data_IF_988344663015
#
_entry.id   IF_988344663015
#
_cell.length_a   1.000
_cell.length_b   1.000
_cell.length_c   1.000
_cell.angle_alpha   90.00
_cell.angle_beta   90.00
_cell.angle_gamma   90.00
#
_symmetry.space_group_name_H-M   'P 1'
#
loop_
_entity.id
_entity.type
_entity.pdbx_description
1 polymer ?
#
# COMPACT_ATOMS: atom_id res chain seq x y z
N UNK A 1 10.88 -41.68 -2.40
CA UNK A 1 11.07 -39.68 -2.51
C UNK A 1 9.58 -39.54 -1.81
N UNK A 2 9.80 -38.71 -0.89
CA UNK A 2 8.83 -38.07 0.06
C UNK A 2 7.63 -36.94 -0.95
N UNK A 3 6.34 -36.87 -1.51
CA UNK A 3 6.14 -36.14 -2.25
C UNK A 3 5.91 -34.93 -0.83
N UNK A 4 6.27 -33.71 -1.20
CA UNK A 4 5.73 -33.07 -0.20
C UNK A 4 4.56 -32.18 -0.80
N UNK A 5 3.56 -32.92 -0.97
CA UNK A 5 1.99 -32.00 -0.91
C UNK A 5 1.93 -30.99 0.07
N UNK A 6 2.66 -29.99 -0.28
CA UNK A 6 2.21 -28.57 0.01
C UNK A 6 1.07 -28.44 0.38
N UNK A 7 0.44 -28.06 1.21
CA UNK A 7 -0.49 -27.73 1.16
C UNK A 7 -0.66 -25.79 1.11
N UNK A 8 -1.36 -25.35 0.02
CA UNK A 8 -1.24 -24.14 -0.37
C UNK A 8 -1.87 -22.73 0.76
N UNK A 9 -1.39 -22.00 1.21
CA UNK A 9 -1.78 -21.16 2.11
C UNK A 9 -3.29 -20.56 1.82
N UNK A 10 -3.24 -19.80 0.93
CA UNK A 10 -3.86 -19.64 -0.34
C UNK A 10 -4.76 -20.39 -1.32
N UNK A 11 -5.87 -20.65 -1.32
CA UNK A 11 -6.71 -20.53 -2.29
C UNK A 11 -7.76 -20.41 -2.95
N UNK A 12 -8.26 -21.05 -4.31
CA UNK A 12 -9.01 -20.08 -4.97
C UNK A 12 -10.30 -19.84 -3.77
N UNK A 13 -10.98 -18.49 -4.07
CA UNK A 13 -11.94 -18.12 -3.62
C UNK A 13 -11.57 -17.52 -1.98
N UNK A 14 -10.32 -17.80 -1.53
CA UNK A 14 -10.33 -17.24 -0.18
C UNK A 14 -10.08 -15.85 0.05
N UNK A 15 -10.78 -15.23 0.88
CA UNK A 15 -11.54 -13.78 0.86
C UNK A 15 -10.53 -13.05 2.38
N UNK A 16 -9.54 -12.25 2.37
CA UNK A 16 -9.27 -12.00 3.29
C UNK A 16 -8.92 -10.23 3.30
N UNK A 17 -9.07 -9.37 4.81
CA UNK A 17 -8.70 -8.18 5.08
C UNK A 17 -7.44 -7.29 5.45
N UNK A 18 -7.05 -6.84 5.44
CA UNK A 18 -5.44 -6.59 5.47
C UNK A 18 -5.55 -4.70 6.23
N UNK A 19 -5.23 -4.40 7.03
CA UNK A 19 -4.36 -3.19 7.92
C UNK A 19 -3.26 -2.77 7.61
N UNK A 20 -2.80 -2.13 7.23
CA UNK A 20 -1.42 -1.58 7.51
C UNK A 20 -0.88 -0.64 7.09
N UNK A 21 0.62 -0.06 7.98
CA UNK A 21 0.88 1.30 8.09
C UNK A 21 2.32 1.63 8.19
N UNK A 22 2.79 2.86 7.59
CA UNK A 22 4.54 2.69 6.93
C UNK A 22 4.72 4.56 7.62
N UNK A 23 5.81 4.43 7.92
CA UNK A 23 6.68 5.81 7.65
C UNK A 23 6.74 6.04 6.42
N UNK A 24 6.63 7.02 5.72
CA UNK A 24 6.38 7.39 4.07
C UNK A 24 7.62 8.64 3.95
N UNK A 25 8.98 8.42 3.94
CA UNK A 25 9.72 9.28 3.10
C UNK A 25 9.26 9.13 2.23
N UNK A 26 8.93 10.42 1.91
CA UNK A 26 8.68 11.36 0.10
C UNK A 26 10.43 11.55 -0.75
N UNK A 27 10.42 10.44 -1.37
CA UNK A 27 11.70 11.15 -2.07
C UNK A 27 11.25 12.15 -3.53
N UNK A 28 10.89 13.80 -3.22
CA UNK A 28 11.02 14.77 -3.95
C UNK A 28 13.00 15.15 -4.08
N UNK A 29 13.64 15.50 -5.06
CA UNK A 29 14.28 15.42 -5.44
C UNK A 29 15.40 16.46 -4.70
N UNK A 30 14.56 17.40 -3.60
CA UNK A 30 15.11 18.51 -3.14
C UNK A 30 14.46 18.49 -1.63
N UNK A 31 13.46 17.45 -1.07
CA UNK A 31 12.87 17.66 0.27
C UNK A 31 13.08 16.65 0.66
N UNK A 32 13.49 16.63 2.38
CA UNK A 32 12.81 15.35 2.73
C UNK A 32 11.44 15.58 3.77
N UNK A 33 10.64 15.20 3.42
CA UNK A 33 9.71 15.25 3.76
C UNK A 33 9.25 13.75 4.69
N UNK A 34 8.78 13.75 5.15
CA UNK A 34 8.28 12.92 6.44
C UNK A 34 6.94 12.72 6.68
N UNK A 35 6.06 12.03 6.34
CA UNK A 35 4.63 11.63 6.52
C UNK A 35 4.46 9.76 7.05
N UNK A 36 3.51 9.55 7.45
CA UNK A 36 2.58 8.29 7.96
C UNK A 36 1.37 8.19 6.52
N UNK A 37 1.36 6.72 6.26
CA UNK A 37 0.51 6.47 5.45
C UNK A 37 -0.04 5.20 5.58
N UNK A 38 -1.50 5.01 5.57
CA UNK A 38 -2.14 3.76 6.41
C UNK A 38 -3.05 3.55 5.46
N UNK A 39 -3.49 2.21 4.93
CA UNK A 39 -3.99 1.58 4.12
C UNK A 39 -4.50 0.11 4.94
N UNK A 40 -6.26 0.04 4.24
CA UNK A 40 -7.30 -0.51 5.06
C UNK A 40 -7.65 -1.78 3.22
N UNK A 41 -7.26 -2.84 3.38
CA UNK A 41 -7.54 -3.51 1.95
C UNK A 41 -8.77 -5.01 1.71
N UNK A 42 -9.14 -5.65 0.90
CA UNK A 42 -9.96 -6.30 0.91
C UNK A 42 -9.13 -7.62 -0.43
N UNK A 43 -9.13 -8.62 -0.13
CA UNK A 43 -8.53 -9.42 -0.87
C UNK A 43 -9.07 -10.51 -1.47
N UNK A 44 -9.38 -10.59 -3.27
CA UNK A 44 -10.36 -11.79 -2.85
C UNK A 44 -8.94 -12.98 -4.20
N UNK A 45 -8.69 -13.97 -3.98
CA UNK A 45 -7.54 -15.31 -4.30
C UNK A 45 -8.94 -15.32 -5.53
N UNK A 46 -8.66 -15.48 -7.21
CA UNK A 46 -8.72 -15.81 -7.94
C UNK A 46 -8.35 -17.62 -8.65
N UNK A 47 -6.90 -17.32 -8.00
CA UNK A 47 -6.14 -18.74 -8.31
C UNK A 47 -5.28 -19.18 -6.99
N UNK A 48 -4.76 -20.01 -6.60
CA UNK A 48 -4.17 -19.83 -5.25
C UNK A 48 -2.49 -19.01 -5.89
N UNK A 49 -2.54 -18.71 -6.84
CA UNK A 49 -1.49 -18.15 -7.08
C UNK A 49 -1.72 -16.87 -7.17
N UNK A 50 -2.82 -16.14 -7.71
CA UNK A 50 -3.61 -15.14 -8.14
C UNK A 50 -4.46 -14.94 -7.18
N UNK A 51 -4.32 -13.32 -6.80
CA UNK A 51 -5.36 -12.62 -6.40
C UNK A 51 -5.38 -10.90 -6.37
N UNK A 52 -7.23 -10.78 -6.72
CA UNK A 52 -7.16 -9.16 -6.31
C UNK A 52 -7.61 -8.45 -4.96
N UNK A 53 -6.52 -7.51 -4.90
CA UNK A 53 -6.92 -6.59 -4.20
C UNK A 53 -7.44 -5.26 -3.88
N UNK A 54 -8.48 -4.61 -3.71
CA UNK A 54 -8.84 -3.45 -3.32
C UNK A 54 -8.24 -2.44 -1.93
N UNK A 55 -7.48 -1.66 -1.89
CA UNK A 55 -6.89 -1.36 -1.35
C UNK A 55 -7.46 0.52 -1.15
N UNK A 56 -8.06 0.81 0.40
CA UNK A 56 -8.11 2.34 0.80
C UNK A 56 -6.86 2.78 1.25
N UNK A 57 -6.44 3.81 0.68
CA UNK A 57 -5.14 4.46 2.14
C UNK A 57 -5.56 5.87 2.31
N UNK A 58 -5.03 6.35 3.24
CA UNK A 58 -4.57 7.37 3.50
C UNK A 58 -3.45 8.27 4.18
N UNK A 59 -2.98 9.39 3.84
CA UNK A 59 -1.50 9.37 3.90
C UNK A 59 -1.52 10.91 4.75
N UNK A 60 -0.83 11.00 5.64
CA UNK A 60 -0.51 12.94 5.92
C UNK A 60 0.93 12.93 6.11
N UNK A 61 0.97 14.14 5.23
CA UNK A 61 2.75 14.83 5.00
C UNK A 61 3.03 15.85 5.58
N UNK A 62 4.09 16.08 5.59
CA UNK A 62 4.40 17.50 6.32
C UNK A 62 5.62 18.08 5.46
N UNK A 63 5.74 18.93 4.59
CA UNK A 63 6.58 19.16 4.02
C UNK A 63 7.20 20.73 4.82
N UNK A 64 8.71 20.74 4.95
CA UNK A 64 9.51 21.45 5.50
C UNK A 64 10.02 22.33 4.55
N UNK A 65 9.13 23.66 4.29
CA UNK A 65 10.28 24.72 2.67
C UNK A 65 9.93 26.22 3.94
N UNK A 66 11.67 26.69 3.72
CA UNK A 66 11.41 27.97 4.27
C UNK A 66 11.02 28.24 6.25
N UNK A 67 11.00 27.10 6.45
CA UNK A 67 10.35 27.52 7.80
C UNK A 67 8.97 27.69 7.79
N UNK A 68 7.95 27.38 6.78
CA UNK A 68 6.97 27.62 6.79
C UNK A 68 6.01 25.58 6.14
N UNK A 69 5.86 25.25 7.48
CA UNK A 69 5.25 23.68 6.99
C UNK A 69 3.63 24.00 6.26
N UNK A 70 3.47 22.63 5.09
CA UNK A 70 2.93 22.59 4.17
C UNK A 70 1.90 21.39 4.96
N UNK A 71 1.27 21.40 5.39
CA UNK A 71 0.33 19.42 5.38
C UNK A 71 -0.29 19.49 4.34
N UNK A 72 0.24 17.65 3.81
CA UNK A 72 -0.37 17.20 2.50
C UNK A 72 -1.10 16.39 2.88
N UNK A 73 -2.61 16.47 3.23
CA UNK A 73 -3.22 15.12 3.35
C UNK A 73 -3.76 14.02 1.60
N UNK A 74 -3.22 13.04 1.38
CA UNK A 74 -4.14 11.91 0.36
C UNK A 74 -4.51 11.11 0.70
N UNK A 75 -5.71 10.28 0.02
CA UNK A 75 -6.62 9.59 0.36
C UNK A 75 -6.85 9.22 -1.03
N UNK A 76 -7.80 7.81 -1.25
CA UNK A 76 -7.95 7.18 -2.19
C UNK A 76 -8.07 5.82 -2.18
N UNK A 77 -7.66 5.30 -3.46
CA UNK A 77 -8.28 3.48 -3.24
C UNK A 77 -7.05 2.80 -4.55
N UNK A 78 -6.96 2.00 -4.42
CA UNK A 78 -5.75 1.50 -5.34
C UNK A 78 -6.01 -0.27 -5.53
N UNK A 79 -6.57 -0.72 -6.44
CA UNK A 79 -6.70 -1.70 -7.39
C UNK A 79 -5.34 -2.46 -7.54
N UNK A 80 -5.46 -3.65 -7.22
CA UNK A 80 -4.16 -4.42 -7.58
C UNK A 80 -4.25 -5.57 -7.78
N UNK A 81 -3.48 -6.17 -8.46
CA UNK A 81 -2.77 -8.00 -8.66
C UNK A 81 -1.73 -8.20 -7.66
N UNK A 82 -2.19 -9.37 -7.19
CA UNK A 82 -1.26 -9.96 -6.46
C UNK A 82 -0.26 -11.31 -6.98
N UNK A 83 0.70 -11.77 -6.59
CA UNK A 83 1.04 -13.05 -7.36
C UNK A 83 2.41 -13.46 -6.56
N UNK A 84 1.94 -14.97 -6.20
CA UNK A 84 2.21 -15.68 -4.97
C UNK A 84 3.07 -16.38 -5.64
N UNK A 85 4.38 -16.04 -5.60
CA UNK A 85 5.91 -16.86 -5.94
C UNK A 85 5.70 -18.17 -5.18
N UNK A 86 6.01 -17.87 -3.76
CA UNK A 86 5.67 -18.71 -2.65
C UNK A 86 4.35 -18.42 -1.85
N UNK A 87 3.92 -20.16 -2.08
CA UNK A 87 2.83 -20.31 -1.13
C UNK A 87 2.72 -21.25 -0.34
N UNK A 88 3.45 -20.72 0.90
CA UNK A 88 4.11 -22.16 1.90
C UNK A 88 2.78 -22.35 2.99
N UNK A 89 2.52 -23.20 3.72
CA UNK A 89 1.53 -23.25 5.16
C UNK A 89 1.74 -22.30 6.38
N UNK A 90 2.67 -21.39 6.42
CA UNK A 90 3.54 -20.55 7.18
C UNK A 90 3.75 -19.18 6.49
N UNK A 91 4.32 -19.19 5.62
CA UNK A 91 4.31 -17.85 5.26
C UNK A 91 4.29 -18.21 3.55
N UNK A 92 3.78 -16.74 2.81
CA UNK A 92 4.29 -16.86 1.09
C UNK A 92 4.61 -15.23 0.87
N UNK A 93 5.15 -15.47 -0.40
CA UNK A 93 5.81 -14.23 -1.33
C UNK A 93 5.03 -13.72 -2.29
N UNK A 94 4.87 -12.67 -1.99
CA UNK A 94 4.21 -12.25 -3.47
C UNK A 94 4.74 -10.91 -3.97
N UNK A 95 4.75 -10.74 -5.24
CA UNK A 95 4.47 -8.99 -6.27
C UNK A 95 2.85 -9.00 -6.32
N UNK A 96 2.95 -7.31 -5.90
CA UNK A 96 1.54 -6.43 -6.25
C UNK A 96 2.18 -5.78 -7.85
N UNK A 97 1.64 -5.70 -8.40
CA UNK A 97 0.87 -4.46 -8.99
C UNK A 97 -0.11 -3.72 -9.05
N UNK A 98 -0.20 -2.38 -8.78
CA UNK A 98 -1.71 -1.47 -8.49
C UNK A 98 -1.39 -0.21 -8.94
N UNK A 99 -2.75 0.28 -9.67
CA UNK A 99 -3.10 1.40 -10.19
C UNK A 99 -3.72 1.94 -9.99
N UNK A 100 -4.61 3.27 -9.25
CA UNK A 100 -5.19 4.14 -8.65
C UNK A 100 -5.77 5.39 -8.87
N UNK A 101 -6.36 6.26 -8.25
CA UNK A 101 -6.98 7.26 -8.27
C UNK A 101 -7.06 7.90 -6.64
N UNK A 102 -7.06 9.05 -6.43
CA UNK A 102 -7.16 9.73 -5.12
C UNK A 102 -6.81 11.00 -4.95
N UNK A 103 -7.30 11.60 -4.21
CA UNK A 103 -7.21 13.35 -3.52
C UNK A 103 -6.32 13.50 -3.07
N UNK A 104 -5.80 15.16 -3.30
CA UNK A 104 -5.28 15.87 -2.08
C UNK A 104 -5.35 16.61 -1.87
N UNK A 105 -4.93 16.87 -0.74
CA UNK A 105 -5.36 18.69 0.33
C UNK A 105 -4.15 19.24 0.37
N UNK A 106 -3.55 19.93 0.01
CA UNK A 106 -3.03 21.24 0.51
C UNK A 106 -2.86 22.10 1.03
N UNK A 107 -2.45 21.93 2.79
CA UNK A 107 -3.37 23.14 3.39
C UNK A 107 -2.10 23.64 4.40
N UNK A 108 -2.20 25.23 3.58
CA UNK A 108 -0.91 25.95 3.50
C UNK A 108 -1.03 26.99 4.89
N UNK A 109 -0.14 27.63 5.65
CA UNK A 109 -0.18 28.07 7.10
C UNK A 109 -1.61 29.34 6.74
N UNK A 110 -1.67 29.94 5.49
CA UNK A 110 -2.91 30.89 6.20
C UNK A 110 -4.38 30.29 5.93
N UNK A 111 -4.64 29.05 6.18
CA UNK A 111 -5.71 28.32 5.80
C UNK A 111 -6.37 28.01 4.28
N UNK A 112 -5.19 28.15 3.26
CA UNK A 112 -5.79 28.05 2.02
C UNK A 112 -5.87 26.66 1.78
N UNK A 113 -6.71 26.04 1.46
CA UNK A 113 -6.72 24.87 0.97
C UNK A 113 -7.24 24.34 -0.36
N UNK A 114 -5.96 23.35 -1.09
CA UNK A 114 -6.21 23.32 -2.76
C UNK A 114 -6.35 22.15 -2.73
N UNK A 115 -7.54 21.23 -3.43
CA UNK A 115 -7.54 20.08 -3.38
C UNK A 115 -7.07 19.84 -5.26
N UNK A 116 -6.43 18.80 -5.30
CA UNK A 116 -5.99 18.08 -6.22
C UNK A 116 -6.40 16.36 -6.72
N UNK A 117 -7.14 16.03 -8.08
CA UNK A 117 -6.38 14.94 -7.92
C UNK A 117 -5.37 13.70 -8.31
N UNK A 118 -5.25 12.81 -8.16
CA UNK A 118 -3.68 12.46 -8.32
C UNK A 118 -4.41 10.88 -8.82
N UNK A 119 -3.75 10.54 -9.83
CA UNK A 119 -3.29 9.24 -10.03
C UNK A 119 -1.80 8.63 -9.27
N UNK A 120 -2.25 6.99 -9.25
CA UNK A 120 -1.55 6.47 -8.67
C UNK A 120 -0.68 5.00 -9.07
N UNK A 121 0.49 4.91 -9.11
CA UNK A 121 0.82 3.89 -9.84
C UNK A 121 1.47 2.87 -8.24
N UNK A 122 1.67 1.91 -8.07
CA UNK A 122 2.23 1.02 -7.28
C UNK A 122 2.99 -0.21 -7.75
N UNK A 123 3.75 -0.36 -7.38
CA UNK A 123 4.91 -1.56 -7.56
C UNK A 123 5.21 -2.26 -6.47
N UNK A 124 5.46 -3.42 -5.92
CA UNK A 124 6.08 -3.82 -5.03
C UNK A 124 6.18 -5.62 -4.78
N UNK A 125 6.77 -5.87 -3.34
CA UNK A 125 6.78 -7.16 -3.24
C UNK A 125 6.30 -7.52 -1.53
N UNK A 126 6.12 -8.48 -0.79
CA UNK A 126 6.00 -8.03 0.60
C UNK A 126 5.43 -10.08 0.63
N UNK A 127 5.45 -10.24 1.91
CA UNK A 127 5.76 -11.50 3.04
C UNK A 127 4.25 -11.38 4.00
N UNK A 128 3.46 -12.43 3.81
CA UNK A 128 3.00 -12.82 4.89
C UNK A 128 3.25 -13.39 5.64
N UNK A 129 3.16 -13.60 7.08
CA UNK A 129 3.30 -14.77 8.06
C UNK A 129 2.86 -14.77 8.60
N UNK A 130 2.40 -16.44 9.03
CA UNK A 130 1.02 -16.78 9.71
C UNK A 130 1.44 -17.02 10.89
N UNK A 131 1.11 -16.20 12.21
CA UNK A 131 0.79 -15.84 13.16
C UNK A 131 0.17 -17.06 13.82
N UNK A 132 -1.22 -17.24 13.47
CA UNK A 132 -2.57 -18.00 13.80
C UNK A 132 -3.61 -18.94 12.78
N UNK A 133 -4.29 -19.64 12.78
CA UNK A 133 -4.80 -19.91 11.41
C UNK A 133 -5.45 -18.91 10.90
N UNK A 134 -6.24 -17.82 11.21
CA UNK A 134 -6.59 -16.77 9.93
C UNK A 134 -5.78 -15.50 10.25
N UNK A 135 -5.03 -15.28 11.39
CA UNK A 135 -4.38 -13.95 11.20
C UNK A 135 -2.50 -14.17 10.78
N UNK A 136 -2.52 -13.21 10.34
CA UNK A 136 -1.12 -12.94 9.64
C UNK A 136 -0.80 -11.84 10.06
N UNK A 137 1.22 -11.47 10.18
CA UNK A 137 1.52 -10.60 10.16
C UNK A 137 1.92 -10.25 8.34
N UNK A 138 1.96 -8.96 7.61
CA UNK A 138 2.43 -8.95 6.90
C UNK A 138 3.10 -7.19 6.60
N UNK A 139 4.25 -8.07 6.11
CA UNK A 139 5.31 -6.83 5.33
C UNK A 139 5.27 -6.72 3.71
N UNK A 140 4.67 -5.23 3.48
CA UNK A 140 5.05 -5.09 1.98
C UNK A 140 5.85 -3.88 1.65
N UNK A 141 6.34 -3.85 0.81
CA UNK A 141 7.63 -2.84 0.24
C UNK A 141 7.34 -2.32 -1.12
N UNK A 142 6.39 -1.56 -1.09
CA UNK A 142 5.71 -0.98 -2.53
C UNK A 142 6.54 0.42 -2.91
N UNK A 143 6.81 0.78 -4.02
CA UNK A 143 7.28 1.65 -4.99
C UNK A 143 5.69 2.95 -5.08
N UNK A 144 5.35 3.84 -4.80
CA UNK A 144 4.53 4.61 -4.88
C UNK A 144 5.23 5.93 -5.82
N UNK A 145 4.12 5.69 -6.82
CA UNK A 145 4.41 7.00 -7.83
C UNK A 145 2.90 7.65 -7.95
N UNK A 146 3.08 8.53 -7.32
CA UNK A 146 1.30 9.62 -7.33
C UNK A 146 1.64 10.54 -7.84
N UNK A 147 0.79 10.73 -9.69
CA UNK A 147 0.94 12.22 -9.97
C UNK A 147 -0.28 13.06 -9.93
N UNK A 148 -0.16 13.90 -9.69
CA UNK A 148 -0.91 15.39 -9.59
C UNK A 148 -1.34 15.75 -11.01
N UNK A 149 -3.03 15.35 -11.03
CA UNK A 149 -3.52 15.79 -12.31
C UNK A 149 -3.25 17.20 -12.55
N UNK A 150 -3.51 17.87 -11.79
CA UNK A 150 -3.92 19.19 -12.05
C UNK A 150 -2.63 20.26 -11.78
N UNK A 151 -1.89 20.10 -10.40
CA UNK A 151 -0.59 20.81 -10.46
C UNK A 151 0.38 19.81 -10.53
N UNK A 152 1.64 20.85 -11.49
CA UNK A 152 3.09 19.38 -12.37
C UNK A 152 3.91 19.39 -10.98
N UNK A 153 3.19 20.20 -9.96
CA UNK A 153 4.61 20.21 -8.96
C UNK A 153 4.94 19.42 -7.56
N UNK A 154 3.72 18.95 -7.25
CA UNK A 154 3.68 18.16 -5.90
C UNK A 154 3.54 16.52 -6.06
N UNK A 155 4.22 15.52 -6.93
CA UNK A 155 4.02 14.07 -6.72
C UNK A 155 4.57 13.46 -5.10
N UNK A 156 3.49 12.43 -4.24
CA UNK A 156 4.52 12.26 -3.19
C UNK A 156 4.83 10.85 -3.88
N UNK A 157 5.75 10.31 -4.22
CA UNK A 157 6.56 9.19 -4.93
C UNK A 157 7.64 8.82 -3.99
N UNK A 158 7.68 7.57 -3.59
CA UNK A 158 8.51 6.83 -3.19
C UNK A 158 8.43 5.12 -2.14
N UNK A 159 9.18 5.09 -1.88
CA UNK A 159 9.42 3.05 -0.95
C UNK A 159 8.58 3.47 0.34
N UNK A 160 7.75 3.09 0.49
CA UNK A 160 7.43 2.74 1.42
C UNK A 160 7.02 1.34 2.12
N UNK A 161 7.81 0.94 3.69
CA UNK A 161 7.46 -0.03 4.15
C UNK A 161 6.57 -0.57 5.07
N UNK A 162 5.46 -1.25 4.69
CA UNK A 162 4.59 -1.32 5.37
C UNK A 162 4.41 -2.45 6.17
N UNK A 163 3.84 -2.39 7.62
CA UNK A 163 3.90 -3.09 8.52
C UNK A 163 2.24 -3.33 9.16
N UNK A 164 1.90 -4.51 9.01
CA UNK A 164 0.57 -4.99 9.48
C UNK A 164 -0.11 -6.42 9.54
N UNK A 165 -1.56 -6.39 9.77
CA UNK A 165 -1.96 -7.49 9.94
C UNK A 165 -2.76 -8.10 8.62
N UNK A 166 -2.86 -8.67 8.34
CA UNK A 166 -4.36 -9.82 7.30
C UNK A 166 -4.89 -10.72 8.11
N UNK A 167 -6.02 -10.64 7.99
CA UNK A 167 -7.06 -12.03 8.34
C UNK A 167 -7.81 -12.36 7.15
N UNK A 168 -7.51 -14.11 7.03
CA UNK A 168 -8.29 -14.69 6.57
C UNK A 168 -9.87 -15.23 6.85
N UNK A 169 -11.12 -15.04 6.15
CA UNK A 169 -12.09 -14.51 6.60
C UNK A 169 -13.27 -16.10 5.96
N UNK A 170 -12.81 -16.57 5.78
CA UNK A 170 -12.79 -18.13 4.91
C UNK A 170 -11.66 -19.17 4.94
#
# INVERSE_FOLDING_TARGET
>A
MATLTGFSQNKKGDISLSITASPFPTTNSNRNDFGVIAKAGMEFHISDNVSFQGSFFTSNNVLFKNESGININSYGFIPSVQYYFVNRPRFNVFGQLGYGFGFEDLIRNYGEIENSALTIFSIGAGVNYKLKEKLYVQLHLPYFNAQNITINEVSASGIAVFLGFKFKLN
#
